data_IF_869669037957
#
_entry.id   IF_869669037957
#
_cell.length_a   1.000
_cell.length_b   1.000
_cell.length_c   1.000
_cell.angle_alpha   90.00
_cell.angle_beta   90.00
_cell.angle_gamma   90.00
#
_symmetry.space_group_name_H-M   'P 1'
#
loop_
_entity.id
_entity.type
_entity.pdbx_description
1 polymer ?
#
# COMPACT_ATOMS: atom_id res chain seq x y z
N UNK A 1 58.70 0.50 -17.29
CA UNK A 1 59.06 -0.31 -15.89
C UNK A 1 57.37 0.16 -15.41
N UNK A 2 57.15 -1.14 -15.14
CA UNK A 2 55.71 -1.35 -14.43
C UNK A 2 56.21 -1.60 -12.97
N UNK A 3 56.05 -0.53 -12.25
CA UNK A 3 56.02 -0.51 -10.69
C UNK A 3 54.73 -1.36 -10.39
N UNK A 4 54.67 -2.29 -9.63
CA UNK A 4 53.89 -2.91 -9.01
C UNK A 4 53.02 -2.00 -8.37
N UNK A 5 51.27 -1.77 -8.83
CA UNK A 5 50.46 -1.09 -8.19
C UNK A 5 50.52 -1.11 -6.57
N UNK A 6 51.00 -1.71 -6.11
CA UNK A 6 51.14 -2.04 -4.76
C UNK A 6 52.31 -1.11 -4.26
N UNK A 7 53.12 -1.09 -4.83
CA UNK A 7 54.23 -0.35 -4.26
C UNK A 7 54.36 1.21 -4.09
N UNK A 8 53.46 1.24 -5.55
CA UNK A 8 53.38 2.91 -6.15
C UNK A 8 51.78 3.58 -4.65
N UNK A 9 51.23 2.69 -4.46
CA UNK A 9 49.96 2.95 -3.35
C UNK A 9 50.81 3.28 -2.16
N UNK A 10 51.68 2.21 -2.14
CA UNK A 10 52.45 2.41 -0.48
C UNK A 10 53.26 3.84 -0.16
N UNK A 11 53.97 4.01 -1.68
CA UNK A 11 54.22 5.22 -1.78
C UNK A 11 53.77 6.59 -1.47
N UNK A 12 52.10 6.63 -2.57
CA UNK A 12 51.47 7.53 -2.13
C UNK A 12 51.07 7.91 -0.70
N UNK A 13 51.22 7.05 0.32
CA UNK A 13 50.42 6.75 1.94
C UNK A 13 51.66 8.04 2.18
N UNK A 14 53.19 7.24 1.96
CA UNK A 14 54.40 8.12 2.49
C UNK A 14 54.42 9.43 2.05
N UNK A 15 54.22 9.72 0.63
CA UNK A 15 54.08 11.31 0.14
C UNK A 15 52.97 11.95 0.71
N UNK A 16 51.47 11.71 1.22
CA UNK A 16 50.62 12.00 2.01
C UNK A 16 51.21 12.54 3.74
N UNK A 17 51.94 11.68 4.14
CA UNK A 17 52.79 11.85 5.05
C UNK A 17 53.50 12.66 5.08
N UNK A 18 54.32 13.04 4.31
CA UNK A 18 55.67 14.02 4.07
C UNK A 18 55.05 15.19 4.12
N UNK A 19 53.92 15.23 2.67
CA UNK A 19 53.91 16.81 2.18
C UNK A 19 52.59 17.22 3.25
N UNK A 20 51.86 16.99 4.34
CA UNK A 20 51.37 17.56 5.20
C UNK A 20 51.82 17.91 6.14
N UNK A 21 51.53 19.45 5.71
CA UNK A 21 52.90 20.26 6.45
C UNK A 21 51.75 21.11 8.31
N UNK A 22 50.83 20.83 8.33
CA UNK A 22 49.95 21.32 9.55
C UNK A 22 49.50 20.05 9.77
N UNK A 23 48.14 19.50 9.64
CA UNK A 23 47.75 18.91 10.03
C UNK A 23 47.83 17.37 8.92
N UNK A 24 47.69 16.14 9.38
CA UNK A 24 47.49 15.09 8.64
C UNK A 24 46.07 14.54 9.30
N UNK A 25 44.80 14.00 8.26
CA UNK A 25 43.41 13.65 8.52
C UNK A 25 43.40 12.46 8.05
N UNK A 26 43.17 10.91 8.64
CA UNK A 26 43.08 9.91 8.48
C UNK A 26 41.46 9.48 8.63
N UNK A 27 40.81 8.80 8.20
CA UNK A 27 39.40 7.84 8.16
C UNK A 27 39.53 7.06 7.73
N UNK A 28 38.80 5.93 8.57
CA UNK A 28 38.06 4.67 7.76
C UNK A 28 36.84 4.48 8.32
N UNK A 29 36.35 3.13 7.49
CA UNK A 29 34.97 2.70 8.35
C UNK A 29 35.35 1.44 9.48
N UNK A 30 35.28 2.01 10.49
CA UNK A 30 35.25 1.00 11.49
C UNK A 30 34.43 -0.07 11.55
N UNK A 31 32.80 0.11 11.22
CA UNK A 31 32.28 -1.14 11.44
C UNK A 31 31.24 -1.18 10.26
N UNK A 32 30.56 -2.06 9.55
CA UNK A 32 29.61 -2.63 8.76
C UNK A 32 28.37 -1.92 9.30
N UNK A 33 27.39 -1.37 8.58
CA UNK A 33 26.05 -0.61 8.23
C UNK A 33 25.03 -1.87 8.69
N UNK A 34 25.41 -2.92 8.35
CA UNK A 34 23.98 -3.96 8.35
C UNK A 34 24.18 -5.11 9.27
N UNK A 35 25.29 -5.44 9.65
CA UNK A 35 25.56 -6.58 10.48
C UNK A 35 26.16 -5.97 11.62
N UNK A 36 26.76 -4.76 11.78
CA UNK A 36 27.42 -4.25 12.84
C UNK A 36 29.29 -5.01 13.02
N UNK A 37 29.46 -5.51 11.98
CA UNK A 37 31.04 -6.39 12.27
C UNK A 37 31.92 -5.57 12.35
N UNK A 38 33.09 -5.52 12.64
CA UNK A 38 34.47 -4.79 12.77
C UNK A 38 35.06 -5.03 11.58
N UNK A 39 35.37 -3.51 10.99
CA UNK A 39 36.28 -3.57 9.97
C UNK A 39 37.54 -2.82 10.60
N UNK A 40 38.54 -3.09 9.98
CA UNK A 40 39.95 -3.13 10.17
C UNK A 40 40.54 -1.66 9.03
N UNK A 41 41.28 -1.06 9.82
CA UNK A 41 42.03 0.23 9.14
C UNK A 41 42.81 -0.66 7.94
N UNK A 42 43.39 0.06 6.88
CA UNK A 42 44.07 -0.12 6.05
C UNK A 42 45.31 -0.46 6.92
N UNK A 43 46.52 -1.90 6.17
CA UNK A 43 47.75 -1.65 7.10
C UNK A 43 48.87 -1.01 7.04
N UNK A 44 48.50 0.05 6.25
CA UNK A 44 49.40 1.05 6.35
C UNK A 44 48.80 2.70 7.31
N UNK A 45 47.73 2.49 7.57
CA UNK A 45 47.54 3.36 9.13
C UNK A 45 47.33 2.16 9.83
N UNK A 46 47.39 1.13 10.44
CA UNK A 46 48.21 0.06 11.04
C UNK A 46 49.58 0.50 11.27
N UNK A 47 50.60 0.34 10.50
CA UNK A 47 51.23 0.73 10.85
C UNK A 47 52.52 1.70 11.39
N UNK A 48 51.60 3.00 10.78
CA UNK A 48 51.85 4.18 11.44
C UNK A 48 51.30 4.58 12.81
N UNK A 49 49.87 4.10 13.19
CA UNK A 49 49.38 3.97 14.39
C UNK A 49 50.67 3.48 15.64
N UNK A 50 50.41 2.50 15.13
CA UNK A 50 52.12 1.59 15.92
C UNK A 50 53.05 1.87 15.88
N UNK A 51 53.43 2.86 15.25
CA UNK A 51 54.92 3.66 15.52
C UNK A 51 54.36 4.86 16.15
N UNK A 52 53.44 5.34 16.09
CA UNK A 52 53.49 6.60 17.08
C UNK A 52 53.19 5.67 18.31
N UNK A 53 52.41 4.81 18.65
CA UNK A 53 52.17 4.66 19.75
C UNK A 53 53.51 4.49 20.59
N UNK A 54 54.35 3.45 19.99
CA UNK A 54 55.88 2.73 20.08
C UNK A 54 56.82 4.11 20.65
N UNK A 55 56.56 4.85 20.24
CA UNK A 55 57.06 6.39 20.10
C UNK A 55 57.17 7.20 20.86
N UNK A 56 55.80 7.00 21.52
CA UNK A 56 55.46 8.48 22.17
C UNK A 56 55.27 8.08 23.57
N UNK A 57 54.14 8.97 24.61
CA UNK A 57 53.44 8.61 26.14
C UNK A 57 53.16 9.57 25.84
N UNK A 58 51.65 10.18 26.81
CA UNK A 58 50.77 10.69 27.16
C UNK A 58 51.52 11.59 28.32
N UNK A 59 51.23 13.29 28.66
CA UNK A 59 51.85 13.47 29.70
C UNK A 59 51.26 13.04 31.10
N UNK A 60 51.41 12.43 32.26
CA UNK A 60 51.47 11.78 33.52
C UNK A 60 51.31 10.02 33.15
N UNK A 61 51.96 9.80 32.08
CA UNK A 61 52.16 8.11 32.06
C UNK A 61 53.45 7.76 31.54
N UNK A 62 54.84 8.91 32.54
CA UNK A 62 56.00 8.97 32.39
C UNK A 62 56.33 7.56 32.61
N UNK A 63 56.17 7.24 33.98
CA UNK A 63 56.63 5.69 35.07
C UNK A 63 55.81 4.31 34.44
N UNK A 64 54.65 4.29 33.66
CA UNK A 64 53.57 3.49 33.36
C UNK A 64 54.63 2.60 32.21
N UNK A 65 54.33 1.34 31.99
CA UNK A 65 55.22 0.07 31.47
C UNK A 65 54.69 0.75 29.89
N UNK A 66 55.54 0.40 28.71
CA UNK A 66 55.79 0.43 27.22
C UNK A 66 54.15 0.09 26.87
N UNK A 67 53.90 -1.22 27.15
CA UNK A 67 52.33 -1.65 26.40
C UNK A 67 50.92 -0.43 26.54
N UNK A 68 51.13 -0.21 28.12
CA UNK A 68 49.80 0.59 28.58
C UNK A 68 49.86 1.89 28.46
N UNK A 69 51.43 2.56 28.02
CA UNK A 69 51.24 3.76 27.16
C UNK A 69 51.18 3.85 25.98
N UNK A 70 51.53 2.54 25.31
CA UNK A 70 51.17 2.78 23.82
C UNK A 70 49.94 2.83 23.74
N UNK A 71 49.27 1.76 24.44
CA UNK A 71 47.73 1.58 24.43
C UNK A 71 46.90 2.86 24.28
N UNK A 72 47.27 3.83 25.70
CA UNK A 72 46.97 5.13 25.13
C UNK A 72 46.79 6.02 24.52
N UNK A 73 47.99 6.29 23.78
CA UNK A 73 48.21 7.28 22.91
C UNK A 73 47.29 6.99 21.70
N UNK A 74 47.33 5.21 21.39
CA UNK A 74 46.18 4.86 20.44
C UNK A 74 45.04 5.14 20.52
N UNK A 75 44.33 5.16 21.62
CA UNK A 75 43.32 5.33 22.18
C UNK A 75 43.12 7.36 21.68
N UNK A 76 44.00 7.84 22.59
CA UNK A 76 43.58 9.01 22.34
C UNK A 76 43.90 9.92 21.37
N UNK A 77 44.98 9.36 20.29
CA UNK A 77 44.74 9.94 18.75
C UNK A 77 43.66 9.06 17.80
N UNK A 78 42.76 8.31 18.27
CA UNK A 78 41.67 7.49 17.71
C UNK A 78 40.73 8.15 17.86
N UNK A 79 39.54 8.62 17.11
CA UNK A 79 38.39 9.29 17.24
C UNK A 79 37.14 8.30 17.00
N UNK A 80 36.53 7.26 17.70
CA UNK A 80 35.03 6.80 17.04
C UNK A 80 33.77 7.97 16.58
N UNK A 81 33.60 8.08 15.76
CA UNK A 81 32.55 8.81 15.09
C UNK A 81 30.86 8.04 15.35
N UNK A 82 29.92 8.83 15.60
CA UNK A 82 28.46 8.12 15.73
C UNK A 82 27.75 8.05 14.47
N UNK A 83 27.24 6.99 14.38
CA UNK A 83 26.54 6.04 13.46
C UNK A 83 25.79 7.81 12.81
N UNK A 84 25.09 8.57 13.68
CA UNK A 84 23.67 9.24 12.96
C UNK A 84 24.34 10.82 13.20
N UNK A 85 23.82 11.56 12.20
CA UNK A 85 24.52 13.03 12.27
C UNK A 85 24.10 13.94 13.35
N UNK A 86 22.53 13.48 13.75
CA UNK A 86 22.09 14.05 14.96
C UNK A 86 22.38 12.75 16.40
N UNK A 87 23.65 12.41 16.85
CA UNK A 87 23.60 11.91 17.84
C UNK A 87 23.83 13.23 18.66
N UNK A 88 23.28 13.49 19.98
CA UNK A 88 23.75 14.44 21.17
C UNK A 88 25.38 14.07 21.36
N UNK A 89 26.02 13.06 21.00
CA UNK A 89 27.69 13.20 21.21
C UNK A 89 28.01 14.40 20.39
N UNK A 90 27.54 14.39 19.30
CA UNK A 90 28.21 15.33 18.04
C UNK A 90 27.88 17.14 18.42
N UNK A 91 27.05 17.08 19.57
CA UNK A 91 26.25 18.75 19.82
C UNK A 91 27.25 18.82 21.38
N UNK A 92 27.66 18.22 21.73
CA UNK A 92 28.58 18.26 23.32
C UNK A 92 29.61 19.64 22.85
N UNK A 93 30.08 20.10 23.96
CA UNK A 93 30.77 21.05 24.01
C UNK A 93 32.65 20.51 23.39
N UNK A 94 33.03 20.27 22.53
CA UNK A 94 34.31 19.50 22.39
C UNK A 94 35.15 20.39 21.37
N UNK A 95 36.02 19.72 20.76
CA UNK A 95 37.03 20.36 19.42
C UNK A 95 35.87 19.82 18.16
N UNK A 96 35.42 18.51 18.48
CA UNK A 96 35.10 18.05 17.48
C UNK A 96 33.35 18.30 17.43
N UNK A 97 32.88 19.42 18.20
CA UNK A 97 31.65 19.83 17.97
C UNK A 97 30.65 20.10 16.59
N UNK A 98 29.68 19.61 15.98
CA UNK A 98 29.30 19.59 15.10
C UNK A 98 28.27 20.87 15.23
N UNK A 99 29.27 21.41 13.41
CA UNK A 99 28.82 22.66 13.10
C UNK A 99 26.92 23.40 12.33
N UNK A 100 26.55 21.18 11.77
CA UNK A 100 25.66 21.27 11.49
C UNK A 100 24.37 21.34 12.42
N UNK A 101 23.90 23.20 12.42
CA UNK A 101 22.92 23.13 13.67
C UNK A 101 21.09 22.78 13.12
N UNK A 102 21.29 22.30 11.56
CA UNK A 102 19.72 21.33 11.09
C UNK A 102 19.18 20.17 12.19
N UNK A 103 20.42 19.71 13.03
CA UNK A 103 20.57 18.31 13.62
C UNK A 103 20.30 18.69 15.05
N UNK A 104 20.58 19.80 15.21
CA UNK A 104 20.44 19.94 16.75
C UNK A 104 19.11 19.86 17.55
N UNK A 105 17.81 20.27 16.94
CA UNK A 105 16.52 20.33 17.12
C UNK A 105 16.30 18.59 17.55
N UNK A 106 16.58 17.96 16.60
CA UNK A 106 16.71 16.18 16.88
C UNK A 106 17.53 15.48 18.05
N UNK A 107 19.44 16.17 18.09
CA UNK A 107 20.36 16.12 18.98
C UNK A 107 19.57 15.94 20.04
N UNK A 108 18.91 17.60 20.68
CA UNK A 108 18.13 17.82 22.00
C UNK A 108 16.86 17.12 21.96
N UNK A 109 16.21 16.69 21.34
CA UNK A 109 15.02 15.85 21.72
C UNK A 109 14.42 16.80 21.68
N UNK A 110 13.87 18.39 20.88
CA UNK A 110 13.08 19.56 20.96
C UNK A 110 12.19 19.47 20.14
N UNK A 111 11.82 17.94 19.41
CA UNK A 111 10.55 17.99 18.50
C UNK A 111 9.62 17.47 19.22
N UNK A 112 8.34 18.31 18.79
CA UNK A 112 7.27 17.41 19.27
C UNK A 112 6.61 16.41 18.26
N UNK A 113 6.23 15.21 18.79
CA UNK A 113 5.19 14.25 18.35
C UNK A 113 4.06 14.81 17.35
N UNK A 114 4.15 14.19 16.46
CA UNK A 114 2.87 14.21 15.81
C UNK A 114 1.64 14.10 16.14
N UNK A 115 0.28 14.65 16.30
CA UNK A 115 -1.03 14.75 17.00
C UNK A 115 -1.40 13.85 16.37
N UNK A 116 -2.50 13.27 16.85
CA UNK A 116 -3.62 12.06 16.67
C UNK A 116 -4.01 12.65 14.67
N UNK A 117 -3.56 11.95 13.77
CA UNK A 117 -3.73 12.04 12.70
C UNK A 117 -5.83 12.67 12.75
N UNK A 118 -6.54 11.34 13.52
CA UNK A 118 -8.16 11.08 13.35
C UNK A 118 -8.46 12.49 14.67
N UNK A 119 -8.77 13.47 13.78
CA UNK A 119 -9.86 14.92 14.59
C UNK A 119 -10.84 14.95 13.94
N UNK A 120 -11.98 14.91 14.71
CA UNK A 120 -13.03 15.47 14.57
C UNK A 120 -13.28 16.72 13.20
N UNK A 121 -13.81 16.17 12.61
CA UNK A 121 -14.36 17.83 11.48
C UNK A 121 -15.70 18.09 11.45
N UNK A 122 -15.49 19.37 11.45
CA UNK A 122 -16.68 19.93 11.59
C UNK A 122 -18.22 19.47 10.24
N UNK A 123 -19.48 18.91 10.73
CA UNK A 123 -20.13 18.57 9.84
C UNK A 123 -20.93 19.34 9.06
N UNK A 124 -20.91 19.08 7.80
CA UNK A 124 -21.51 19.85 6.34
C UNK A 124 -22.65 18.78 6.01
N UNK A 125 -23.59 19.64 5.82
CA UNK A 125 -24.98 19.40 5.49
C UNK A 125 -25.02 18.61 4.11
N UNK A 126 -25.64 17.27 4.39
CA UNK A 126 -26.04 17.15 2.98
C UNK A 126 -27.56 16.93 2.53
N UNK A 127 -27.84 17.48 2.08
CA UNK A 127 -29.26 17.80 1.84
C UNK A 127 -29.59 16.42 0.00
N UNK A 128 -28.29 16.42 -0.57
CA UNK A 128 -28.88 15.88 -2.03
C UNK A 128 -27.57 14.76 -1.88
N UNK A 129 -27.88 13.59 -2.02
CA UNK A 129 -26.80 12.55 -2.45
C UNK A 129 -26.99 11.64 -3.39
N UNK A 130 -26.17 11.44 -4.20
CA UNK A 130 -25.89 10.19 -4.93
C UNK A 130 -25.84 8.89 -4.47
N UNK A 131 -26.61 7.88 -5.11
CA UNK A 131 -26.83 6.52 -4.64
C UNK A 131 -25.21 6.05 -4.85
N UNK A 132 -24.43 6.60 -5.88
CA UNK A 132 -23.14 5.82 -6.29
C UNK A 132 -22.05 6.29 -5.66
N UNK A 133 -22.56 7.54 -4.64
CA UNK A 133 -21.46 7.96 -3.43
C UNK A 133 -21.69 7.13 -2.31
N UNK A 134 -23.11 6.68 -2.02
CA UNK A 134 -23.41 5.67 -0.67
C UNK A 134 -22.84 4.29 -1.35
N UNK A 135 -22.82 4.17 -2.02
CA UNK A 135 -21.99 2.90 -2.63
C UNK A 135 -20.73 2.53 -2.36
N UNK A 136 -20.06 3.63 -3.06
CA UNK A 136 -18.69 3.81 -2.82
C UNK A 136 -17.78 4.24 -1.57
N UNK A 137 -18.76 4.70 -0.85
CA UNK A 137 -18.44 5.08 0.53
C UNK A 137 -18.64 3.69 1.16
N UNK A 138 -19.43 2.72 1.65
CA UNK A 138 -20.12 2.01 2.11
C UNK A 138 -18.34 0.89 1.23
N UNK A 139 -18.01 0.76 -0.08
CA UNK A 139 -17.33 0.01 -0.34
C UNK A 139 -16.25 0.13 0.44
N UNK A 140 -15.91 1.17 0.53
CA UNK A 140 -14.48 1.29 1.88
C UNK A 140 -14.79 2.64 2.41
N UNK A 141 -15.13 3.05 3.47
CA UNK A 141 -15.51 3.70 4.62
C UNK A 141 -14.29 4.60 4.68
N UNK A 142 -13.01 4.09 4.97
CA UNK A 142 -12.11 4.64 5.78
C UNK A 142 -11.61 5.41 3.90
N UNK A 143 -11.06 5.12 3.20
CA UNK A 143 -11.13 5.26 1.89
C UNK A 143 -11.87 6.68 1.05
N UNK A 144 -13.28 6.26 1.59
CA UNK A 144 -14.17 7.76 1.15
C UNK A 144 -13.68 8.78 1.98
N UNK A 145 -13.52 8.68 3.76
CA UNK A 145 -12.90 9.96 4.24
C UNK A 145 -12.16 10.50 3.51
N UNK A 146 -10.61 9.93 3.09
CA UNK A 146 -9.41 10.50 2.42
C UNK A 146 -9.99 10.93 0.97
N UNK A 147 -10.84 10.87 0.20
CA UNK A 147 -10.59 10.78 -1.20
C UNK A 147 -12.34 12.14 -1.24
N UNK A 148 -13.60 11.71 -0.59
CA UNK A 148 -14.36 12.40 -0.57
C UNK A 148 -14.00 13.88 0.24
N UNK A 149 -13.90 13.81 1.87
CA UNK A 149 -13.87 14.35 2.91
C UNK A 149 -12.40 15.34 2.62
N UNK A 150 -11.63 14.89 2.77
CA UNK A 150 -10.30 15.55 2.69
C UNK A 150 -9.72 15.59 0.99
N UNK A 151 -10.09 15.16 0.09
CA UNK A 151 -9.65 15.32 -1.14
C UNK A 151 -8.55 14.46 -1.52
N UNK A 152 -7.95 13.65 -0.56
CA UNK A 152 -6.38 13.09 -0.42
C UNK A 152 -6.97 12.05 -1.24
N UNK A 153 -6.10 11.57 -2.40
CA UNK A 153 -5.67 10.57 -3.18
C UNK A 153 -4.70 10.26 -3.68
N UNK A 154 -3.72 9.27 -2.55
CA UNK A 154 -2.52 8.48 -2.64
C UNK A 154 -2.88 7.85 -4.20
N UNK A 155 -2.54 8.28 -4.85
CA UNK A 155 -2.00 7.69 -6.07
C UNK A 155 -0.74 7.46 -6.46
N UNK A 156 -0.50 5.74 -6.69
CA UNK A 156 1.00 5.40 -7.11
C UNK A 156 0.85 5.89 -8.43
N UNK A 157 1.99 6.24 -9.09
CA UNK A 157 2.23 6.82 -10.00
C UNK A 157 2.58 5.69 -11.14
N UNK A 158 3.21 4.58 -10.62
CA UNK A 158 4.07 3.31 -11.16
C UNK A 158 3.12 2.39 -11.58
N UNK A 159 2.41 2.09 -12.58
CA UNK A 159 1.87 1.01 -13.59
C UNK A 159 3.37 -0.18 -13.68
N UNK A 160 3.71 -1.00 -13.09
CA UNK A 160 5.04 -1.98 -13.18
C UNK A 160 4.11 -2.37 -14.47
N UNK A 161 5.37 -1.99 -15.71
CA UNK A 161 4.94 -2.26 -16.97
C UNK A 161 6.00 -3.63 -16.64
N UNK A 162 5.37 -4.99 -17.43
CA UNK A 162 5.77 -6.07 -17.81
C UNK A 162 6.75 -6.29 -18.13
N UNK A 163 8.27 -7.06 -17.56
CA UNK A 163 8.99 -7.09 -18.34
C UNK A 163 9.47 -8.25 -19.39
N UNK A 164 8.15 -8.71 -19.48
CA UNK A 164 7.86 -10.35 -20.42
C UNK A 164 6.74 -10.73 -20.64
N UNK A 165 6.19 -10.99 -21.78
CA UNK A 165 4.75 -11.27 -22.21
C UNK A 165 4.24 -12.46 -20.98
N UNK A 166 3.07 -12.39 -20.98
CA UNK A 166 2.10 -12.72 -20.23
C UNK A 166 1.84 -14.14 -20.31
N UNK A 167 2.43 -15.30 -19.09
CA UNK A 167 3.07 -16.48 -19.47
C UNK A 167 1.64 -17.11 -18.69
N UNK A 168 1.15 -16.59 -17.88
CA UNK A 168 0.07 -17.09 -16.73
C UNK A 168 -1.19 -15.44 -17.11
N UNK A 169 -2.32 -15.91 -16.35
CA UNK A 169 -3.25 -15.00 -16.46
C UNK A 169 -3.95 -14.90 -14.72
N UNK A 170 -3.29 -14.21 -14.08
CA UNK A 170 -3.67 -13.84 -12.65
C UNK A 170 -4.23 -12.45 -12.01
N UNK A 171 -4.65 -12.69 -11.11
CA UNK A 171 -4.88 -10.91 -10.27
C UNK A 171 -5.85 -10.19 -11.14
N UNK A 172 -5.79 -8.63 -11.56
CA UNK A 172 -6.45 -8.21 -12.00
C UNK A 172 -6.71 -8.51 -13.22
N UNK A 173 -6.30 -8.90 -13.97
CA UNK A 173 -5.97 -9.38 -15.93
C UNK A 173 -7.23 -10.57 -15.85
N UNK A 174 -6.92 -11.51 -15.11
CA UNK A 174 -7.74 -12.26 -14.97
C UNK A 174 -9.01 -11.84 -14.64
N UNK A 175 -9.25 -11.23 -13.94
CA UNK A 175 -10.84 -10.61 -13.24
C UNK A 175 -11.48 -10.07 -14.36
N UNK A 176 -11.05 -9.46 -15.05
CA UNK A 176 -11.29 -8.26 -16.18
C UNK A 176 -11.70 -9.18 -17.24
N UNK A 177 -11.01 -10.16 -17.24
CA UNK A 177 -10.88 -10.89 -18.41
C UNK A 177 -12.79 -12.57 -18.27
N UNK A 178 -12.86 -12.70 -17.01
CA UNK A 178 -13.51 -13.20 -16.37
C UNK A 178 -14.70 -12.42 -16.17
N UNK A 179 -14.95 -10.86 -16.14
CA UNK A 179 -15.93 -10.22 -16.04
C UNK A 179 -16.48 -9.96 -17.49
N UNK A 180 -16.16 -9.65 -18.68
CA UNK A 180 -16.15 -9.70 -20.23
C UNK A 180 -16.80 -10.91 -20.42
N UNK A 181 -16.12 -12.03 -19.81
CA UNK A 181 -16.59 -13.57 -20.47
C UNK A 181 -17.57 -13.89 -20.05
N UNK A 182 -17.80 -13.45 -18.58
CA UNK A 182 -19.34 -14.00 -17.95
C UNK A 182 -20.14 -13.11 -18.35
N UNK A 183 -20.10 -11.41 -18.73
CA UNK A 183 -21.32 -10.86 -19.21
C UNK A 183 -21.38 -11.37 -20.45
N UNK A 184 -20.83 -11.92 -21.58
CA UNK A 184 -20.99 -12.35 -22.49
C UNK A 184 -21.58 -13.84 -22.67
N UNK A 185 -21.40 -14.86 -21.97
CA UNK A 185 -22.19 -15.98 -21.79
C UNK A 185 -23.50 -15.57 -21.03
N UNK A 186 -24.02 -14.30 -20.29
CA UNK A 186 -24.91 -14.27 -19.62
C UNK A 186 -26.30 -13.63 -20.86
N UNK A 187 -25.58 -13.44 -21.80
CA UNK A 187 -26.21 -12.91 -23.01
C UNK A 187 -26.11 -13.75 -24.14
N UNK A 188 -25.76 -14.85 -24.16
CA UNK A 188 -25.63 -15.73 -25.06
C UNK A 188 -25.24 -15.77 -26.03
N UNK A 189 -23.93 -14.83 -26.45
CA UNK A 189 -23.02 -13.71 -27.32
C UNK A 189 -21.73 -15.11 -27.23
N UNK A 190 -21.35 -14.79 -28.56
CA UNK A 190 -20.24 -15.55 -29.16
C UNK A 190 -18.71 -15.64 -28.50
N UNK A 191 -18.66 -16.53 -27.15
CA UNK A 191 -17.16 -16.41 -26.45
C UNK A 191 -15.92 -16.09 -27.47
N UNK A 192 -16.07 -17.27 -28.94
CA UNK A 192 -15.08 -17.11 -29.64
C UNK A 192 -14.46 -15.86 -30.04
N UNK A 193 -15.60 -15.22 -30.40
CA UNK A 193 -15.47 -13.21 -30.79
C UNK A 193 -14.53 -12.78 -29.79
N UNK A 194 -15.26 -13.50 -28.28
CA UNK A 194 -14.03 -12.49 -27.17
C UNK A 194 -12.76 -13.08 -27.51
N UNK A 195 -12.34 -14.32 -27.20
CA UNK A 195 -11.54 -14.88 -27.18
C UNK A 195 -10.31 -14.49 -28.35
N UNK A 196 -10.63 -14.29 -29.93
CA UNK A 196 -9.66 -13.70 -30.79
C UNK A 196 -9.66 -12.48 -30.28
N UNK A 197 -10.37 -11.11 -29.98
CA UNK A 197 -10.15 -9.83 -29.45
C UNK A 197 -8.88 -9.82 -28.13
N UNK A 198 -8.92 -10.68 -27.47
CA UNK A 198 -8.13 -10.92 -26.30
C UNK A 198 -6.85 -11.75 -26.61
N UNK A 199 -6.62 -12.49 -27.87
CA UNK A 199 -5.82 -12.65 -28.50
C UNK A 199 -5.05 -12.07 -29.12
N UNK A 200 -5.64 -11.17 -30.03
CA UNK A 200 -5.22 -10.18 -30.52
C UNK A 200 -4.45 -8.68 -30.15
N UNK A 201 -5.33 -8.73 -28.95
CA UNK A 201 -4.13 -7.53 -28.10
C UNK A 201 -3.36 -8.17 -27.11
N UNK A 202 -2.40 -9.39 -27.13
CA UNK A 202 -1.38 -10.11 -26.45
C UNK A 202 -1.77 -9.73 -25.07
N UNK A 203 -3.09 -10.22 -24.34
CA UNK A 203 -3.42 -10.61 -23.46
C UNK A 203 -3.58 -11.60 -22.73
N UNK A 204 -3.20 -12.73 -23.81
CA UNK A 204 -3.40 -14.23 -23.46
C UNK A 204 -2.22 -14.95 -23.33
N UNK A 205 -1.91 -15.99 -22.83
CA UNK A 205 -0.22 -16.78 -23.28
C UNK A 205 -0.38 -17.36 -24.55
N UNK A 206 0.79 -17.26 -24.97
CA UNK A 206 0.96 -17.74 -26.68
C UNK A 206 0.83 -19.45 -26.80
N UNK A 207 -0.25 -19.10 -28.34
CA UNK A 207 -0.50 -20.26 -28.89
C UNK A 207 -1.14 -21.23 -27.60
N UNK A 208 -1.26 -22.63 -27.89
CA UNK A 208 -1.79 -23.78 -27.14
C UNK A 208 -1.87 -23.23 -25.44
N UNK A 209 -1.04 -22.55 -24.58
CA UNK A 209 -1.39 -22.22 -23.45
C UNK A 209 -2.18 -21.04 -23.49
N UNK A 210 -2.84 -19.94 -24.40
CA UNK A 210 -3.78 -19.59 -24.23
C UNK A 210 -5.02 -20.05 -24.53
N UNK A 211 -5.29 -21.35 -25.23
CA UNK A 211 -6.20 -22.03 -25.73
C UNK A 211 -6.75 -22.77 -24.49
N UNK A 212 -5.38 -23.43 -23.52
CA UNK A 212 -5.62 -24.10 -22.22
C UNK A 212 -6.47 -22.99 -21.44
N UNK A 213 -5.75 -21.73 -21.48
CA UNK A 213 -5.99 -21.09 -20.11
C UNK A 213 -7.69 -20.62 -20.45
N UNK A 214 -7.92 -19.88 -21.72
CA UNK A 214 -9.26 -19.34 -22.57
C UNK A 214 -10.44 -20.96 -21.68
N UNK A 215 -10.11 -22.02 -22.74
CA UNK A 215 -11.31 -23.28 -22.00
C UNK A 215 -11.16 -23.61 -20.36
N UNK A 216 -10.42 -23.29 -19.59
CA UNK A 216 -10.67 -23.08 -18.23
C UNK A 216 -11.54 -22.11 -17.68
N UNK A 217 -11.21 -21.04 -18.42
CA UNK A 217 -11.96 -19.57 -17.76
C UNK A 217 -13.58 -19.87 -18.50
N UNK A 218 -13.44 -20.29 -19.61
CA UNK A 218 -15.39 -20.60 -20.64
C UNK A 218 -15.92 -21.72 -19.76
N UNK A 219 -15.09 -22.68 -19.10
CA UNK A 219 -15.68 -23.81 -18.20
C UNK A 219 -16.33 -23.34 -17.05
N UNK A 220 -15.41 -22.46 -16.17
CA UNK A 220 -15.79 -21.84 -15.15
C UNK A 220 -17.06 -20.51 -15.27
N UNK A 221 -16.84 -20.04 -16.34
CA UNK A 221 -17.65 -19.03 -16.51
C UNK A 221 -18.85 -19.20 -16.88
N UNK A 222 -18.69 -20.32 -17.43
CA UNK A 222 -20.46 -21.41 -18.04
C UNK A 222 -21.10 -21.80 -17.21
N UNK A 223 -20.39 -22.35 -15.84
CA UNK A 223 -21.58 -23.21 -14.70
C UNK A 223 -22.08 -21.67 -13.81
N UNK A 224 -21.14 -20.44 -13.62
CA UNK A 224 -21.83 -19.89 -13.44
C UNK A 224 -23.03 -19.01 -14.08
N UNK A 225 -23.06 -18.44 -15.55
CA UNK A 225 -23.80 -17.91 -16.44
C UNK A 225 -25.05 -18.90 -16.80
N UNK A 226 -24.87 -19.94 -16.30
CA UNK A 226 -26.31 -20.76 -16.37
C UNK A 226 -27.00 -20.13 -15.10
N UNK A 227 -26.27 -20.34 -14.02
CA UNK A 227 -27.05 -20.19 -12.84
C UNK A 227 -28.02 -18.90 -12.45
N UNK A 228 -27.11 -18.31 -13.91
CA UNK A 228 -27.54 -16.32 -13.85
C UNK A 228 -28.51 -16.82 -14.80
N UNK A 229 -28.64 -17.20 -15.90
CA UNK A 229 -29.38 -17.43 -17.33
C UNK A 229 -30.55 -18.12 -16.54
N UNK A 230 -30.64 -18.85 -15.66
CA UNK A 230 -31.78 -19.87 -15.43
C UNK A 230 -32.66 -19.14 -14.38
N UNK A 231 -32.27 -17.63 -13.63
CA UNK A 231 -33.20 -17.03 -12.67
C UNK A 231 -33.26 -15.90 -13.59
N UNK A 232 -32.78 -15.61 -14.64
CA UNK A 232 -32.80 -14.00 -15.45
C UNK A 232 -34.23 -14.33 -16.42
N UNK A 233 -34.92 -12.76 -16.15
CA UNK A 233 -36.07 -12.48 -16.81
C UNK A 233 -35.49 -10.99 -17.44
N UNK A 234 -36.34 -10.50 -18.23
CA UNK A 234 -36.15 -9.16 -18.49
C UNK A 234 -36.58 -8.05 -17.95
N UNK A 235 -35.04 -7.32 -17.54
CA UNK A 235 -35.42 -6.32 -16.84
C UNK A 235 -35.54 -4.92 -17.17
N UNK A 236 -35.92 -3.50 -16.68
CA UNK A 236 -35.84 -2.59 -16.40
C UNK A 236 -34.77 -1.58 -16.02
N UNK A 237 -34.95 -0.67 -16.33
CA UNK A 237 -33.81 0.98 -15.23
C UNK A 237 -35.19 1.28 -14.45
N UNK A 238 -34.52 1.67 -13.38
CA UNK A 238 -35.67 2.08 -12.47
C UNK A 238 -34.31 3.44 -12.14
N UNK A 239 -35.47 4.75 -11.90
CA UNK A 239 -34.70 5.82 -11.17
C UNK A 239 -35.12 5.52 -9.86
N UNK A 240 -34.25 6.56 -8.95
CA UNK A 240 -33.90 6.40 -7.22
C UNK A 240 -34.63 7.71 -7.26
N UNK A 241 -35.30 8.11 -6.90
CA UNK A 241 -35.89 9.62 -6.35
C UNK A 241 -36.17 9.83 -4.84
N UNK A 242 -35.60 9.63 -3.68
CA UNK A 242 -35.99 8.84 -2.34
C UNK A 242 -35.39 10.08 -1.44
N UNK A 243 -36.69 10.52 -0.83
CA UNK A 243 -36.17 11.24 0.77
C UNK A 243 -35.98 10.33 1.70
N UNK A 244 -34.68 10.22 2.14
CA UNK A 244 -34.58 9.46 3.39
C UNK A 244 -33.76 9.84 4.57
N UNK A 245 -34.13 10.37 5.76
CA UNK A 245 -33.63 11.25 6.89
C UNK A 245 -33.29 12.33 6.33
N UNK A 246 -34.36 13.43 5.51
CA UNK A 246 -33.67 14.62 5.55
C UNK A 246 -32.51 14.89 4.06
N UNK A 247 -32.52 13.84 3.42
CA UNK A 247 -31.72 13.64 2.47
C UNK A 247 -32.01 13.13 1.21
N UNK A 248 -32.03 13.71 -0.35
CA UNK A 248 -32.68 13.15 -1.14
C UNK A 248 -31.72 12.70 -1.60
N UNK A 249 -31.95 11.10 -2.31
CA UNK A 249 -30.89 10.26 -2.52
C UNK A 249 -31.22 10.00 -4.01
N UNK A 250 -30.39 10.34 -5.23
CA UNK A 250 -31.23 9.72 -6.47
C UNK A 250 -29.65 9.33 -7.23
N UNK A 251 -30.72 8.40 -8.29
CA UNK A 251 -30.03 7.44 -8.63
C UNK A 251 -30.54 6.32 -9.62
N UNK A 252 -29.67 5.58 -10.40
CA UNK A 252 -30.71 4.56 -11.14
C UNK A 252 -30.33 3.17 -10.75
N UNK A 253 -31.40 2.31 -10.57
CA UNK A 253 -30.98 0.91 -10.66
C UNK A 253 -31.70 -0.04 -11.73
N UNK A 254 -30.28 -0.65 -12.00
CA UNK A 254 -29.92 -1.25 -13.60
C UNK A 254 -30.70 -2.59 -13.77
N UNK A 255 -31.71 -2.74 -14.98
CA UNK A 255 -31.89 -4.47 -15.18
C UNK A 255 -32.58 -5.05 -13.35
N UNK A 256 -33.28 -3.85 -13.29
CA UNK A 256 -34.63 -4.84 -12.41
C UNK A 256 -35.57 -5.68 -12.86
N UNK A 257 -35.60 -6.58 -11.93
CA UNK A 257 -36.18 -7.74 -13.22
C UNK A 257 -37.48 -7.41 -11.92
N UNK A 258 -39.74 -8.73 -12.46
CA UNK A 258 -40.23 -8.64 -11.89
C UNK A 258 -40.31 -9.24 -10.57
N UNK A 259 -38.98 -10.44 -10.60
CA UNK A 259 -38.75 -10.82 -9.07
C UNK A 259 -37.97 -10.47 -8.28
N UNK A 260 -37.43 -8.80 -8.63
CA UNK A 260 -36.30 -8.17 -8.05
C UNK A 260 -35.03 -7.92 -8.29
N UNK A 261 -34.28 -7.94 -7.99
CA UNK A 261 -32.63 -7.51 -8.00
C UNK A 261 -31.81 -9.15 -8.62
N UNK A 262 -31.24 -9.16 -9.53
CA UNK A 262 -30.29 -10.21 -10.03
C UNK A 262 -28.97 -9.85 -10.30
N UNK A 263 -27.85 -9.75 -9.61
CA UNK A 263 -26.36 -9.90 -9.63
C UNK A 263 -25.46 -10.41 -9.92
N UNK A 264 -25.02 -10.39 -10.47
CA UNK A 264 -23.23 -11.47 -10.92
C UNK A 264 -21.64 -10.69 -10.85
N UNK A 265 -21.46 -11.76 -10.77
CA UNK A 265 -19.02 -11.48 -10.38
C UNK A 265 -18.66 -12.42 -10.77
N UNK A 266 -17.78 -12.63 -11.16
CA UNK A 266 -16.41 -13.65 -11.35
C UNK A 266 -15.49 -13.51 -10.32
N UNK A 267 -16.56 -13.25 -9.06
CA UNK A 267 -15.09 -13.29 -8.01
C UNK A 267 -15.78 -14.45 -6.84
N UNK A 268 -14.85 -14.28 -5.75
CA UNK A 268 -15.32 -15.12 -4.66
C UNK A 268 -16.26 -14.35 -3.91
N UNK A 269 -17.24 -14.90 -3.20
CA UNK A 269 -17.76 -14.54 -2.20
C UNK A 269 -17.22 -13.93 -1.06
N UNK A 270 -18.07 -12.29 -1.08
CA UNK A 270 -17.55 -11.30 0.02
C UNK A 270 -18.23 -10.39 0.87
N UNK A 271 -17.95 -9.84 2.17
CA UNK A 271 -19.16 -8.83 2.80
C UNK A 271 -18.99 -7.64 2.11
N UNK A 272 -18.35 -7.22 1.45
CA UNK A 272 -18.56 -6.14 0.81
C UNK A 272 -19.02 -5.94 -0.58
N UNK A 273 -19.64 -7.17 -1.20
CA UNK A 273 -20.36 -6.90 -2.25
C UNK A 273 -22.07 -7.72 -1.52
N UNK A 274 -22.07 -8.38 -0.84
CA UNK A 274 -23.28 -8.41 0.06
C UNK A 274 -23.39 -7.50 0.64
N UNK A 275 -22.68 -6.18 1.16
CA UNK A 275 -23.54 -5.06 1.58
C UNK A 275 -23.77 -4.02 0.36
N UNK A 276 -22.98 -4.28 -0.45
CA UNK A 276 -23.44 -3.40 -2.18
C UNK A 276 -24.46 -4.02 -2.77
N UNK A 277 -25.11 -5.50 -2.53
CA UNK A 277 -26.57 -5.93 -3.54
C UNK A 277 -27.35 -5.39 -1.82
N UNK A 278 -27.17 -5.12 -0.51
CA UNK A 278 -28.16 -4.92 1.04
C UNK A 278 -28.52 -3.33 0.69
N UNK A 279 -27.29 -2.03 0.22
CA UNK A 279 -27.74 -1.03 -0.46
C UNK A 279 -28.62 -0.74 -1.28
N UNK A 280 -28.56 -1.57 -2.23
CA UNK A 280 -29.33 -1.88 -3.37
C UNK A 280 -30.86 -2.20 -3.40
N UNK A 281 -30.72 -3.28 -2.48
CA UNK A 281 -32.17 -4.00 -1.94
C UNK A 281 -33.12 -3.33 -1.18
N UNK A 282 -32.17 -2.22 -0.16
CA UNK A 282 -33.07 -1.05 0.64
C UNK A 282 -33.61 -0.19 -0.28
N UNK A 283 -32.61 0.22 -1.48
CA UNK A 283 -33.61 1.36 -1.85
C UNK A 283 -34.38 1.19 -2.99
N UNK A 284 -34.29 -0.39 -3.66
CA UNK A 284 -35.35 -0.99 -4.13
C UNK A 284 -36.68 -0.94 -4.09
N UNK A 285 -36.45 -1.96 -2.16
CA UNK A 285 -37.80 -1.89 -1.38
C UNK A 285 -38.37 -0.60 -0.61
N UNK A 286 -37.74 0.19 -0.09
CA UNK A 286 -37.80 1.49 0.15
C UNK A 286 -39.01 2.26 -1.32
N UNK A 287 -38.77 1.82 -2.08
CA UNK A 287 -39.27 2.43 -3.20
C UNK A 287 -40.38 1.70 -3.51
N UNK A 288 -41.05 1.02 -2.84
CA UNK A 288 -41.66 -0.09 -2.87
C UNK A 288 -42.21 -1.39 -3.30
N UNK A 289 -41.44 -1.53 -3.97
CA UNK A 289 -41.14 -2.95 -4.84
C UNK A 289 -41.27 -3.84 -4.16
N UNK A 290 -41.62 -5.13 -4.37
CA UNK A 290 -41.76 -6.25 -3.37
C UNK A 290 -40.78 -7.59 -4.35
N UNK A 291 -39.98 -8.09 -3.55
CA UNK A 291 -38.98 -8.85 -4.72
C UNK A 291 -37.72 -9.13 -3.90
N UNK A 292 -36.90 -10.09 -4.23
CA UNK A 292 -35.49 -10.27 -3.73
C UNK A 292 -34.99 -10.21 -4.06
N UNK A 293 -33.10 -9.88 -3.83
CA UNK A 293 -32.33 -9.67 -4.38
C UNK A 293 -30.98 -10.84 -4.36
N UNK A 294 -30.64 -10.90 -5.13
CA UNK A 294 -29.60 -12.03 -5.43
C UNK A 294 -28.33 -11.52 -6.05
N UNK A 295 -27.14 -11.98 -5.54
CA UNK A 295 -26.14 -12.14 -6.10
C UNK A 295 -24.88 -13.23 -6.44
N UNK A 296 -25.09 -13.56 -7.52
CA UNK A 296 -24.26 -15.09 -7.64
C UNK A 296 -22.55 -14.90 -8.28
N UNK A 297 -21.64 -15.80 -7.39
CA UNK A 297 -20.54 -15.54 -7.33
C UNK A 297 -19.82 -16.91 -7.71
N UNK A 298 -18.29 -16.73 -8.07
CA UNK A 298 -17.67 -18.09 -7.71
C UNK A 298 -17.89 -18.78 -6.98
N UNK A 299 -17.61 -20.36 -7.26
CA UNK A 299 -17.61 -21.66 -6.56
C UNK A 299 -19.52 -21.51 -5.85
N UNK A 300 -20.45 -21.33 -6.50
CA UNK A 300 -21.73 -21.72 -5.78
C UNK A 300 -21.86 -20.87 -4.75
N UNK A 301 -21.25 -19.48 -4.47
CA UNK A 301 -21.31 -18.25 -3.59
C UNK A 301 -23.02 -18.10 -4.14
N UNK A 302 -23.61 -17.25 -2.93
CA UNK A 302 -24.27 -16.31 -2.91
C UNK A 302 -24.64 -15.77 -1.71
N UNK A 303 -24.90 -14.29 -2.24
CA UNK A 303 -25.91 -13.57 -1.12
C UNK A 303 -27.09 -13.47 -1.80
N UNK A 304 -28.23 -13.74 -0.84
CA UNK A 304 -29.67 -13.11 -1.23
C UNK A 304 -30.71 -12.86 0.11
N UNK A 305 -31.30 -11.99 -0.45
CA UNK A 305 -31.89 -10.96 0.79
C UNK A 305 -33.52 -11.31 0.48
N UNK A 306 -34.06 -11.68 1.45
CA UNK A 306 -35.97 -11.71 1.23
C UNK A 306 -36.48 -10.30 0.81
N UNK A 307 -37.62 -10.57 0.30
CA UNK A 307 -38.25 -9.05 -0.11
C UNK A 307 -38.91 -8.50 1.42
N UNK A 308 -38.20 -6.81 1.45
CA UNK A 308 -38.71 -6.31 2.78
C UNK A 308 -39.99 -5.21 2.42
N UNK A 309 -40.63 -4.74 3.07
CA UNK A 309 -41.58 -3.67 3.72
C UNK A 309 -40.50 -2.40 3.38
N UNK A 310 -41.89 -1.72 3.12
CA UNK A 310 -41.00 -0.15 2.43
C UNK A 310 -40.48 0.37 3.31
N UNK A 311 -41.53 0.36 4.69
CA UNK A 311 -41.05 1.18 6.09
C UNK A 311 -39.67 1.02 6.66
N UNK A 312 -39.59 -0.93 6.60
CA UNK A 312 -38.65 -0.85 7.03
C UNK A 312 -36.90 -0.63 6.63
N UNK A 313 -37.27 -1.28 4.87
CA UNK A 313 -36.33 -0.41 4.26
C UNK A 313 -35.61 0.95 4.59
N UNK A 314 -36.82 1.85 4.56
CA UNK A 314 -36.52 3.12 4.87
C UNK A 314 -35.58 3.15 6.52
N UNK A 315 -35.94 2.85 7.35
CA UNK A 315 -35.30 2.16 8.54
C UNK A 315 -33.92 2.23 8.45
N UNK A 316 -33.45 1.07 7.58
CA UNK A 316 -32.45 0.62 7.51
C UNK A 316 -31.42 1.61 6.71
N UNK A 317 -32.55 1.91 5.84
CA UNK A 317 -31.52 3.02 4.63
C UNK A 317 -31.16 4.28 5.44
N UNK A 318 -31.43 4.24 6.80
CA UNK A 318 -31.25 6.33 7.47
C UNK A 318 -30.44 5.43 7.97
N UNK A 319 -29.96 4.57 8.62
CA UNK A 319 -28.81 4.34 9.74
C UNK A 319 -27.52 3.88 8.61
N UNK A 320 -27.33 3.54 7.24
CA UNK A 320 -26.41 3.95 6.23
C UNK A 320 -26.66 5.35 5.67
N UNK A 321 -27.18 6.21 5.61
CA UNK A 321 -27.10 7.68 5.57
C UNK A 321 -26.89 8.13 6.28
N UNK A 322 -26.61 7.76 7.74
CA UNK A 322 -26.02 8.21 9.33
C UNK A 322 -24.85 7.77 9.12
N UNK A 323 -24.38 6.70 8.91
CA UNK A 323 -22.94 6.28 9.21
C UNK A 323 -22.26 6.75 8.02
N UNK A 324 -22.52 7.25 6.85
CA UNK A 324 -21.91 7.99 5.57
C UNK A 324 -22.04 9.78 6.63
N UNK A 325 -22.57 10.33 7.00
CA UNK A 325 -22.58 11.57 7.53
C UNK A 325 -21.51 11.57 8.85
N UNK A 326 -21.28 10.88 9.69
CA UNK A 326 -20.37 10.18 10.92
C UNK A 326 -19.25 9.98 9.73
N UNK A 327 -19.42 9.20 9.06
CA UNK A 327 -17.94 8.78 7.84
C UNK A 327 -17.36 9.79 7.30
N UNK A 328 -17.90 11.19 7.28
CA UNK A 328 -17.35 12.21 7.02
C UNK A 328 -16.91 13.23 7.73
N UNK A 329 -17.15 13.41 9.12
CA UNK A 329 -16.63 14.13 10.00
C UNK A 329 -15.48 13.22 10.58
N UNK A 330 -15.66 11.99 10.42
CA UNK A 330 -14.28 10.84 11.03
C UNK A 330 -14.23 9.89 10.38
N UNK A 331 -13.17 9.36 10.10
CA UNK A 331 -13.07 7.86 9.75
C UNK A 331 -13.66 6.86 10.38
N UNK A 332 -15.04 6.06 9.29
CA UNK A 332 -15.57 4.85 10.10
C UNK A 332 -14.79 3.82 9.80
N UNK A 333 -15.09 3.54 11.09
CA UNK A 333 -13.97 1.94 10.91
C UNK A 333 -15.17 0.90 10.92
N UNK A 334 -15.34 0.32 9.62
CA UNK A 334 -15.95 -0.73 9.28
C UNK A 334 -15.20 -1.41 7.76
N UNK A 335 -14.60 -2.66 8.55
CA UNK A 335 -13.61 -3.15 7.73
C UNK A 335 -14.59 -4.59 7.17
N UNK A 336 -15.08 -4.65 6.04
CA UNK A 336 -16.19 -5.46 5.90
C UNK A 336 -15.39 -7.18 5.51
N UNK A 337 -13.98 -7.29 5.29
CA UNK A 337 -13.43 -8.79 5.13
C UNK A 337 -12.99 -8.77 6.33
N UNK A 338 -12.46 -8.03 7.72
CA UNK A 338 -11.94 -8.43 9.07
C UNK A 338 -13.07 -8.70 10.18
N UNK A 339 -14.41 -7.43 10.00
CA UNK A 339 -14.98 -7.83 11.12
C UNK A 339 -16.70 -8.45 10.69
N UNK A 340 -16.25 -9.29 9.08
CA UNK A 340 -17.60 -10.42 8.81
C UNK A 340 -17.46 -11.23 9.36
N UNK A 341 -18.66 -11.78 9.54
CA UNK A 341 -18.33 -13.62 9.86
C UNK A 341 -17.96 -14.45 8.45
N UNK A 342 -17.30 -15.16 8.50
CA UNK A 342 -16.77 -15.95 7.68
C UNK A 342 -17.00 -16.88 7.25
#
# INVERSE_FOLDING_TARGET
>A
MTGSRRDDDRYLFLEALISAQSKLYISYIGRSIQDNSERFPSVLVQELVDYIGQSHYLPGDEERNCDESEQRVKAHITCFHSRMPFDPVNYTASERQSYAQEWLPAAKKEGSAHTDFIQELDPRPVDTLTFEQLQRFWAHPVRAFFQQRLQVNFRSEESEIPDAEPFTLEGLERYQLNLQLLNALVEEEDADKLYRRYRAAGQLPYGAFGEIVWEAQCQEMTALAERVRECRQPGKSIEIDLNCNGVQLTGWLTQVQPDGLLRWRPSMLSVSQGLQLWLEHLVYSADGYKGESRIFVRKEGEWRFPPMESEQALRYLSLYIEGYRQGMNKPLLLLPESGGPG
#
